data_IF_110407502078
#
_entry.id   IF_110407502078
#
_cell.length_a   1.000
_cell.length_b   1.000
_cell.length_c   1.000
_cell.angle_alpha   90.00
_cell.angle_beta   90.00
_cell.angle_gamma   90.00
#
_symmetry.space_group_name_H-M   'P 1'
#
loop_
_entity.id
_entity.type
_entity.pdbx_description
1 polymer ?
#
# COMPACT_ATOMS: atom_id res chain seq x y z
N UNK A 1 4.93 -30.54 -1.38
CA UNK A 1 5.73 -29.88 -0.46
C UNK A 1 5.27 -28.66 0.52
N UNK A 2 4.57 -28.30 1.40
CA UNK A 2 3.49 -27.55 2.18
C UNK A 2 4.26 -26.06 2.20
N UNK A 3 3.48 -25.23 1.66
CA UNK A 3 3.81 -23.90 1.60
C UNK A 3 3.30 -22.95 2.64
N UNK A 4 3.22 -23.78 4.02
CA UNK A 4 2.44 -22.90 5.39
C UNK A 4 3.49 -22.21 6.15
N UNK A 5 4.88 -22.24 6.11
CA UNK A 5 6.07 -21.81 6.76
C UNK A 5 6.71 -19.91 6.12
N UNK A 6 5.91 -20.34 4.58
CA UNK A 6 6.33 -19.32 4.10
C UNK A 6 5.10 -18.06 3.71
N UNK A 7 4.40 -18.00 4.19
CA UNK A 7 3.20 -17.41 4.21
C UNK A 7 3.65 -16.55 5.45
N UNK A 8 3.46 -17.66 6.35
CA UNK A 8 3.84 -16.83 8.13
C UNK A 8 4.50 -15.77 7.89
N UNK A 9 5.89 -15.88 7.59
CA UNK A 9 6.84 -14.66 7.54
C UNK A 9 6.61 -13.40 6.56
N UNK A 10 5.88 -13.82 5.20
CA UNK A 10 5.48 -12.71 4.60
C UNK A 10 4.45 -11.49 5.12
N UNK A 11 3.49 -12.52 5.57
CA UNK A 11 2.55 -11.73 6.63
C UNK A 11 2.75 -10.61 7.69
N UNK A 12 4.41 -11.33 8.69
CA UNK A 12 5.02 -10.84 9.32
C UNK A 12 5.71 -9.53 9.06
N UNK A 13 6.00 -8.94 7.43
CA UNK A 13 7.06 -8.28 6.90
C UNK A 13 5.73 -7.29 6.58
N UNK A 14 4.33 -7.59 6.18
CA UNK A 14 3.44 -6.32 5.86
C UNK A 14 2.78 -5.91 6.79
N UNK A 15 2.55 -6.23 7.84
CA UNK A 15 1.98 -5.92 9.42
C UNK A 15 3.18 -4.38 9.49
N UNK A 16 4.49 -4.38 10.03
CA UNK A 16 5.30 -3.47 10.04
C UNK A 16 4.81 -2.08 9.28
N UNK A 17 5.06 -2.48 7.82
CA UNK A 17 4.80 -1.28 6.44
C UNK A 17 3.15 -0.97 7.11
N UNK A 18 2.06 -2.13 6.96
CA UNK A 18 0.83 -1.36 7.58
C UNK A 18 0.47 -0.42 8.19
N UNK A 19 1.11 -0.83 9.31
CA UNK A 19 1.45 0.37 10.96
C UNK A 19 2.04 1.19 10.65
N UNK A 20 3.22 1.67 9.87
CA UNK A 20 3.73 3.02 9.29
C UNK A 20 2.41 3.88 8.74
N UNK A 21 2.15 3.47 7.92
CA UNK A 21 1.02 4.13 7.19
C UNK A 21 0.34 4.05 7.76
N UNK A 22 -0.27 3.31 8.97
CA UNK A 22 -1.86 4.00 9.72
C UNK A 22 -1.28 5.04 11.02
N UNK A 23 -0.11 4.90 11.16
CA UNK A 23 0.40 5.95 12.05
C UNK A 23 0.69 6.88 11.63
N UNK A 24 1.47 7.01 9.92
CA UNK A 24 1.24 8.28 9.50
C UNK A 24 0.15 8.79 9.38
N UNK A 25 -1.02 8.77 8.85
CA UNK A 25 -2.49 8.64 8.94
C UNK A 25 -2.97 9.17 10.25
N UNK A 26 -3.04 8.29 11.07
CA UNK A 26 -3.03 8.55 12.49
C UNK A 26 -2.57 10.01 13.77
N UNK A 27 -1.54 10.22 13.04
CA UNK A 27 -0.59 11.37 13.34
C UNK A 27 -0.85 12.47 12.71
N UNK A 28 -1.30 12.44 11.74
CA UNK A 28 -1.82 13.55 11.19
C UNK A 28 -3.32 13.84 11.27
N UNK A 29 -4.06 12.65 12.08
CA UNK A 29 -5.34 13.17 12.36
C UNK A 29 -5.53 13.49 13.95
N UNK A 30 -4.37 13.50 14.82
CA UNK A 30 -4.53 13.86 16.40
C UNK A 30 -3.10 14.55 16.16
N UNK A 31 -3.62 15.33 16.47
CA UNK A 31 -2.53 16.67 17.53
C UNK A 31 -3.30 16.45 18.71
N UNK A 32 -2.40 15.63 19.75
CA UNK A 32 -2.89 16.28 21.06
C UNK A 32 -3.34 14.59 21.93
N UNK A 33 -3.13 13.44 21.73
CA UNK A 33 -3.97 12.46 21.79
C UNK A 33 -4.24 12.13 23.64
N UNK A 34 -5.25 11.76 23.90
CA UNK A 34 -5.70 11.78 25.46
C UNK A 34 -6.68 10.78 24.69
N UNK A 35 -7.04 9.69 25.21
CA UNK A 35 -8.27 8.53 25.05
C UNK A 35 -7.99 7.63 26.65
N UNK A 36 -8.75 8.53 27.78
CA UNK A 36 -9.00 8.21 28.89
C UNK A 36 -10.36 6.89 28.79
N UNK A 37 -10.47 6.04 29.24
CA UNK A 37 -11.32 4.59 29.61
C UNK A 37 -12.37 4.40 28.45
N UNK A 38 -11.99 2.32 28.44
CA UNK A 38 -13.25 1.77 28.65
C UNK A 38 -12.43 0.60 28.86
N UNK A 39 -12.59 -0.06 30.02
CA UNK A 39 -12.08 -1.45 30.53
C UNK A 39 -13.25 -2.53 30.57
N UNK A 40 -14.05 -2.65 29.88
CA UNK A 40 -15.15 -3.59 29.89
C UNK A 40 -15.02 -4.08 28.06
N UNK A 41 -14.37 -4.74 27.61
CA UNK A 41 -14.72 -5.78 26.69
C UNK A 41 -14.08 -6.83 26.46
N UNK A 42 -14.44 -8.07 27.10
CA UNK A 42 -13.96 -9.57 27.46
C UNK A 42 -15.28 -10.48 27.06
N UNK A 43 -16.10 -10.58 26.10
CA UNK A 43 -17.10 -11.48 25.89
C UNK A 43 -16.46 -12.14 24.63
N UNK A 44 -15.81 -12.02 23.67
CA UNK A 44 -16.05 -12.94 22.67
C UNK A 44 -14.30 -13.76 22.26
N UNK A 45 -13.36 -13.88 23.21
CA UNK A 45 -12.43 -14.69 23.32
C UNK A 45 -13.24 -16.25 23.12
N UNK A 46 -14.26 -16.66 23.17
CA UNK A 46 -15.18 -17.86 23.61
C UNK A 46 -15.73 -18.28 22.75
N UNK A 47 -15.70 -17.68 21.33
CA UNK A 47 -16.55 -18.28 20.10
C UNK A 47 -15.54 -18.88 19.09
N UNK A 48 -14.98 -20.00 19.86
CA UNK A 48 -14.28 -21.42 18.91
C UNK A 48 -12.85 -20.99 17.81
N UNK A 49 -11.82 -21.31 18.09
CA UNK A 49 -10.55 -21.40 17.57
C UNK A 49 -10.30 -22.36 16.19
N UNK A 50 -11.72 -23.03 15.67
CA UNK A 50 -11.94 -24.11 14.66
C UNK A 50 -12.49 -23.80 13.56
N UNK A 51 -13.51 -23.03 13.51
CA UNK A 51 -13.83 -22.75 12.62
C UNK A 51 -13.56 -20.86 12.01
N UNK A 52 -13.52 -20.45 13.03
CA UNK A 52 -12.93 -18.86 12.84
C UNK A 52 -11.48 -19.18 12.85
N UNK A 53 -10.62 -20.05 13.63
CA UNK A 53 -8.92 -20.04 13.40
C UNK A 53 -8.45 -19.90 12.05
N UNK A 54 -9.32 -20.88 11.35
CA UNK A 54 -8.06 -21.31 9.77
C UNK A 54 -9.19 -20.38 8.86
N UNK A 55 -10.58 -20.02 9.13
CA UNK A 55 -11.34 -19.79 7.88
C UNK A 55 -11.76 -18.09 8.06
N UNK A 56 -11.63 -17.45 9.52
CA UNK A 56 -11.97 -16.02 9.22
C UNK A 56 -10.41 -15.49 9.78
N UNK A 57 -9.29 -16.01 9.93
CA UNK A 57 -7.93 -15.60 9.58
C UNK A 57 -7.44 -15.00 8.08
N UNK A 58 -8.57 -16.45 7.40
CA UNK A 58 -8.15 -16.69 6.12
C UNK A 58 -8.60 -15.66 5.78
N UNK A 59 -10.17 -14.87 6.01
CA UNK A 59 -11.03 -14.21 5.71
C UNK A 59 -10.96 -12.44 6.03
N UNK A 60 -9.77 -12.48 7.17
CA UNK A 60 -9.19 -11.51 7.34
C UNK A 60 -8.22 -10.98 6.44
N UNK A 61 -7.38 -11.79 6.73
CA UNK A 61 -5.79 -11.07 5.43
C UNK A 61 -6.52 -11.28 4.45
N UNK A 62 -7.55 -11.95 3.65
CA UNK A 62 -7.98 -11.62 2.41
C UNK A 62 -8.47 -9.98 1.84
N UNK A 63 -9.79 -9.95 3.19
CA UNK A 63 -10.07 -8.54 3.15
C UNK A 63 -9.03 -7.41 3.60
N UNK A 64 -7.97 -7.37 3.80
CA UNK A 64 -7.28 -6.50 4.57
C UNK A 64 -6.10 -7.04 2.84
N UNK A 65 -6.22 -7.18 2.29
CA UNK A 65 -5.49 -7.40 0.69
C UNK A 65 -6.38 -7.20 -0.33
N UNK A 66 -7.43 -7.18 -0.10
CA UNK A 66 -8.62 -6.10 -0.78
C UNK A 66 -8.59 -4.61 -0.66
N UNK A 67 -8.55 -4.47 0.85
CA UNK A 67 -8.20 -2.80 0.81
C UNK A 67 -7.18 -2.47 0.44
N UNK A 68 -5.92 -3.54 0.68
CA UNK A 68 -4.47 -2.58 0.20
C UNK A 68 -4.53 -2.84 -1.15
N UNK A 69 -4.87 -3.79 -1.98
CA UNK A 69 -5.25 -2.94 -3.31
C UNK A 69 -5.99 -2.28 -3.72
N UNK A 70 -7.09 -2.04 -3.29
CA UNK A 70 -7.97 -0.83 -3.74
C UNK A 70 -7.05 0.84 -3.09
N UNK A 71 -5.83 0.72 -2.19
CA UNK A 71 -5.09 1.76 -1.73
C UNK A 71 -4.67 2.00 -3.14
N UNK A 72 -3.32 0.90 -2.84
CA UNK A 72 -2.33 0.61 -3.72
C UNK A 72 -3.16 1.01 -5.76
N UNK A 73 -3.90 0.73 -5.95
CA UNK A 73 -4.16 0.95 -6.98
C UNK A 73 -4.63 2.12 -7.29
N UNK A 74 -5.33 2.90 -5.92
CA UNK A 74 -5.37 4.35 -6.34
C UNK A 74 -4.71 5.34 -6.10
N UNK A 75 -3.14 4.97 -5.09
CA UNK A 75 -2.08 5.28 -4.98
C UNK A 75 -1.49 6.13 -6.40
N UNK A 76 -1.65 4.20 -7.17
CA UNK A 76 -0.24 4.25 -8.28
C UNK A 76 -1.31 4.81 -9.34
N UNK A 77 -2.45 5.38 -9.53
CA UNK A 77 -3.16 5.82 -10.47
C UNK A 77 -2.80 7.78 -9.96
N UNK A 78 -2.99 8.14 -9.08
CA UNK A 78 -2.95 9.29 -8.17
C UNK A 78 -1.16 10.01 -8.52
N UNK A 79 -0.40 9.10 -8.36
CA UNK A 79 0.96 9.02 -8.29
C UNK A 79 1.26 9.35 -9.64
N UNK A 80 1.14 8.10 -10.76
CA UNK A 80 1.19 8.48 -12.30
C UNK A 80 0.44 9.58 -12.97
N UNK A 81 -0.71 10.02 -12.05
CA UNK A 81 -1.27 11.15 -12.89
C UNK A 81 -0.35 12.49 -12.62
N UNK A 82 0.22 12.45 -11.52
CA UNK A 82 1.00 13.47 -10.54
C UNK A 82 2.05 13.77 -11.61
N UNK A 83 2.81 12.32 -11.64
CA UNK A 83 4.19 12.49 -12.27
C UNK A 83 4.08 12.95 -14.03
N UNK A 84 2.65 12.73 -14.72
CA UNK A 84 2.83 13.05 -16.34
C UNK A 84 1.77 13.97 -16.18
N UNK A 85 1.57 15.02 -14.86
CA UNK A 85 1.13 16.46 -15.48
C UNK A 85 2.02 17.28 -14.94
N UNK A 86 2.96 16.38 -14.15
CA UNK A 86 3.98 17.67 -13.97
C UNK A 86 3.82 18.45 -12.53
N UNK A 87 4.99 19.41 -11.71
CA UNK A 87 4.86 20.57 -10.68
C UNK A 87 4.00 21.38 -11.91
N UNK A 88 3.22 22.53 -10.93
CA UNK A 88 3.05 23.90 -10.92
C UNK A 88 4.78 24.57 -10.55
N UNK A 89 4.75 25.46 -11.67
CA UNK A 89 6.28 26.10 -11.70
C UNK A 89 6.19 27.54 -12.73
N UNK A 90 7.04 28.33 -11.88
CA UNK A 90 7.17 29.41 -13.20
C UNK A 90 8.18 29.28 -14.16
N UNK A 91 7.59 29.75 -15.02
CA UNK A 91 8.47 30.02 -16.37
C UNK A 91 8.33 31.60 -16.71
N UNK A 92 9.54 32.25 -16.83
CA UNK A 92 9.24 33.89 -17.24
C UNK A 92 8.05 34.60 -16.95
N UNK A 93 7.66 34.27 -15.23
CA UNK A 93 7.13 34.84 -14.48
C UNK A 93 5.87 34.37 -14.46
N UNK A 94 5.54 33.37 -15.67
CA UNK A 94 4.06 32.38 -15.84
C UNK A 94 3.99 31.57 -14.69
N UNK A 95 2.90 31.54 -14.20
CA UNK A 95 2.82 30.13 -13.12
C UNK A 95 1.85 29.35 -13.70
N UNK A 96 2.04 28.16 -14.71
CA UNK A 96 1.63 27.04 -15.18
C UNK A 96 1.86 25.56 -15.26
N UNK A 97 0.93 24.82 -15.14
CA UNK A 97 1.96 23.23 -15.46
C UNK A 97 2.07 22.99 -17.09
N UNK A 98 3.58 23.68 -17.09
CA UNK A 98 4.04 23.44 -18.64
C UNK A 98 4.38 22.08 -19.12
N UNK A 99 4.71 21.09 -17.62
CA UNK A 99 4.70 19.60 -18.09
C UNK A 99 3.25 18.99 -18.88
N UNK A 100 2.37 19.31 -18.72
CA UNK A 100 0.89 18.49 -19.01
C UNK A 100 1.05 18.28 -20.33
N UNK A 101 1.86 19.30 -21.42
CA UNK A 101 1.52 18.88 -22.57
C UNK A 101 2.61 17.95 -23.39
N UNK A 102 3.80 18.17 -22.59
CA UNK A 102 4.85 17.53 -22.93
C UNK A 102 4.61 15.83 -22.42
N UNK A 103 4.06 14.63 -22.62
CA UNK A 103 3.34 13.82 -22.25
C UNK A 103 4.66 13.42 -21.30
N UNK A 104 5.21 13.78 -20.00
CA UNK A 104 6.29 12.73 -19.72
C UNK A 104 7.66 12.58 -20.09
N UNK A 105 7.65 13.53 -20.98
CA UNK A 105 9.28 13.43 -21.78
C UNK A 105 10.35 14.19 -20.70
N UNK A 106 9.96 15.06 -19.91
CA UNK A 106 10.81 15.61 -18.87
C UNK A 106 11.75 14.47 -17.69
N UNK A 107 10.32 13.53 -17.41
CA UNK A 107 10.80 12.06 -16.72
C UNK A 107 11.98 11.43 -17.24
N UNK A 108 12.56 11.42 -18.50
CA UNK A 108 13.84 11.08 -19.29
C UNK A 108 14.74 11.46 -19.59
N UNK A 109 14.44 13.03 -19.47
CA UNK A 109 15.20 14.19 -20.25
C UNK A 109 15.30 15.33 -18.70
N UNK A 110 16.59 14.86 -17.80
CA UNK A 110 17.11 16.14 -16.62
C UNK A 110 16.78 17.21 -17.34
N UNK A 111 17.39 17.96 -18.39
CA UNK A 111 18.01 19.23 -19.03
C UNK A 111 16.53 20.03 -18.96
N UNK A 112 15.37 19.25 -18.98
CA UNK A 112 14.02 19.98 -18.90
C UNK A 112 13.85 20.57 -17.42
N UNK A 113 14.46 19.73 -16.54
CA UNK A 113 14.03 20.72 -15.03
C UNK A 113 14.45 21.72 -14.40
N UNK A 114 15.37 22.10 -15.66
CA UNK A 114 16.63 24.13 -15.27
C UNK A 114 15.39 24.69 -15.65
N UNK A 115 13.97 24.48 -16.69
CA UNK A 115 13.20 24.97 -17.23
C UNK A 115 12.33 26.04 -15.98
N UNK A 116 12.08 25.19 -15.12
CA UNK A 116 11.69 26.09 -13.38
C UNK A 116 12.47 26.76 -13.29
N UNK A 117 12.24 27.94 -13.39
CA UNK A 117 13.12 28.92 -12.63
C UNK A 117 12.76 29.45 -10.79
N UNK A 118 11.32 28.91 -10.73
CA UNK A 118 10.74 29.29 -9.19
C UNK A 118 9.77 28.15 -9.06
N UNK A 119 9.53 27.68 -7.78
CA UNK A 119 10.66 27.18 -6.53
C UNK A 119 11.61 26.33 -7.39
N UNK A 120 13.03 26.99 -6.37
CA UNK A 120 14.14 25.53 -6.86
C UNK A 120 13.82 24.33 -6.23
N UNK A 121 14.63 23.87 -7.25
CA UNK A 121 14.71 21.94 -7.03
C UNK A 121 13.31 21.50 -6.65
N UNK A 122 12.03 22.01 -7.36
CA UNK A 122 10.67 21.74 -7.16
C UNK A 122 10.51 20.46 -7.62
N UNK A 123 11.40 20.30 -9.20
CA UNK A 123 10.76 19.09 -9.94
C UNK A 123 11.13 17.84 -9.84
N UNK A 124 12.74 17.65 -9.37
CA UNK A 124 13.67 16.66 -8.75
C UNK A 124 12.72 16.34 -7.63
N UNK A 125 12.00 16.91 -6.23
CA UNK A 125 11.77 16.90 -5.44
C UNK A 125 10.53 15.54 -5.70
N UNK A 126 9.42 16.73 -6.65
CA UNK A 126 7.96 16.05 -6.84
C UNK A 126 8.54 14.64 -7.82
N UNK A 127 9.42 14.67 -8.91
CA UNK A 127 9.51 13.46 -10.01
C UNK A 127 10.55 12.00 -8.56
N UNK A 128 10.79 12.77 -7.42
CA UNK A 128 11.39 11.69 -6.76
C UNK A 128 10.67 10.75 -5.73
N UNK A 129 9.85 11.93 -5.06
CA UNK A 129 8.49 11.60 -4.29
C UNK A 129 7.54 10.11 -5.12
N UNK A 130 6.89 10.98 -5.91
CA UNK A 130 5.90 9.95 -6.95
C UNK A 130 6.51 8.95 -7.78
N UNK A 131 7.70 9.10 -8.00
CA UNK A 131 8.50 8.06 -8.35
C UNK A 131 8.40 6.96 -7.24
N UNK A 132 8.65 7.24 -5.92
CA UNK A 132 9.18 6.34 -4.74
C UNK A 132 7.60 6.00 -4.50
N UNK A 133 6.41 6.94 -4.45
CA UNK A 133 5.35 6.11 -4.13
C UNK A 133 4.20 5.10 -5.28
N UNK A 134 5.25 5.40 -6.83
CA UNK A 134 4.95 4.53 -7.90
C UNK A 134 5.05 3.29 -7.65
N UNK A 135 6.85 3.61 -7.56
CA UNK A 135 7.58 2.01 -7.13
C UNK A 135 6.57 0.72 -6.00
N UNK A 136 6.40 1.61 -5.02
CA UNK A 136 5.85 1.21 -3.12
C UNK A 136 4.34 0.55 -3.60
N UNK A 137 4.00 1.68 -4.60
CA UNK A 137 2.30 0.67 -4.78
C UNK A 137 2.37 -0.27 -5.70
N UNK A 138 3.04 -0.28 -6.46
CA UNK A 138 3.55 -1.15 -7.81
C UNK A 138 3.88 -3.21 -6.66
N UNK A 139 4.67 -2.33 -5.63
CA UNK A 139 5.44 -3.91 -4.72
C UNK A 139 4.29 -4.30 -4.35
N UNK A 140 3.09 -3.02 -3.27
CA UNK A 140 2.56 -3.91 -2.95
C UNK A 140 1.09 -4.22 -3.67
N UNK A 141 0.49 -3.89 -4.83
CA UNK A 141 -0.17 -4.85 -6.09
C UNK A 141 0.47 -6.16 -6.38
N UNK A 142 2.09 -6.15 -6.56
CA UNK A 142 2.24 -7.68 -6.70
C UNK A 142 2.19 -8.08 -5.66
N UNK A 143 2.53 -7.89 -4.33
CA UNK A 143 2.58 -9.03 -3.17
C UNK A 143 1.16 -9.12 -2.76
N UNK A 144 0.46 -8.53 -2.56
CA UNK A 144 -0.96 -8.62 -2.47
C UNK A 144 -1.65 -9.15 -3.39
N UNK A 145 -1.55 -9.11 -4.68
CA UNK A 145 -1.73 -10.24 -6.11
C UNK A 145 -1.16 -11.68 -5.28
N UNK A 146 0.05 -11.52 -5.49
CA UNK A 146 0.60 -12.97 -5.00
C UNK A 146 0.14 -13.72 -3.68
N UNK A 147 -0.43 -13.23 -2.70
CA UNK A 147 -1.22 -13.46 -0.98
C UNK A 147 -2.49 -13.48 -1.45
N UNK A 148 -3.14 -13.08 -2.27
CA UNK A 148 -4.69 -13.13 -2.58
C UNK A 148 -5.00 -14.56 -3.97
N UNK A 149 -3.83 -15.26 -4.53
CA UNK A 149 -3.67 -16.51 -5.45
C UNK A 149 -3.18 -17.44 -4.54
N UNK A 150 -2.47 -17.07 -3.39
CA UNK A 150 -2.01 -17.92 -2.35
C UNK A 150 -3.31 -18.43 -1.71
N UNK A 151 -3.88 -17.29 -1.27
CA UNK A 151 -5.18 -17.79 -0.19
C UNK A 151 -6.38 -18.14 -1.14
N UNK A 152 -6.52 -18.00 -2.49
CA UNK A 152 -7.61 -18.65 -3.55
C UNK A 152 -6.86 -20.08 -3.72
N UNK A 153 -5.48 -20.57 -3.87
CA UNK A 153 -5.03 -21.84 -4.01
C UNK A 153 -5.64 -23.19 -2.62
N UNK A 154 -5.45 -22.06 -1.75
CA UNK A 154 -5.14 -22.61 -0.06
C UNK A 154 -6.65 -22.85 0.24
N UNK A 155 -7.90 -22.33 -0.24
CA UNK A 155 -9.17 -22.70 0.18
C UNK A 155 -9.56 -23.74 -1.00
N UNK A 156 -9.05 -24.13 -2.40
CA UNK A 156 -9.56 -24.70 -3.73
C UNK A 156 -8.90 -25.95 -3.65
N UNK A 157 -7.45 -26.33 -3.06
CA UNK A 157 -6.39 -27.46 -2.76
C UNK A 157 -6.60 -27.31 -1.46
N UNK A 158 -7.70 -27.08 -0.57
CA UNK A 158 -7.64 -28.24 0.61
C UNK A 158 -6.56 -28.95 1.32
N UNK A 159 -6.12 -27.84 2.97
CA UNK A 159 -5.17 -28.61 3.47
C UNK A 159 -5.16 -30.35 3.53
N UNK A 160 -4.47 -30.66 3.07
CA UNK A 160 -3.93 -32.39 3.26
C UNK A 160 -4.01 -32.74 4.62
N UNK A 161 -4.45 -32.92 5.19
CA UNK A 161 -4.82 -33.01 6.73
C UNK A 161 -4.97 -34.87 6.18
N UNK A 162 -3.75 -35.21 6.11
CA UNK A 162 -3.97 -37.00 6.22
C UNK A 162 -4.52 -36.94 7.38
N UNK A 163 -5.56 -38.11 7.40
CA UNK A 163 -6.36 -38.68 8.35
C UNK A 163 -5.76 -40.09 8.48
N UNK A 164 -4.35 -39.56 8.81
CA UNK A 164 -3.42 -41.22 9.61
C UNK A 164 -4.62 -41.62 11.16
N UNK A 165 -5.52 -42.39 10.65
CA UNK A 165 -6.58 -43.21 11.46
C UNK A 165 -5.79 -44.53 10.74
N UNK A 166 -4.60 -45.52 11.31
CA UNK A 166 -4.26 -46.86 11.69
C UNK A 166 -3.47 -46.87 12.85
#
# INVERSE_FOLDING_TARGET
MCTGQCARCLGLSLIPLSLICIIANALLLVPNGETTWTDNLSLQVWLMGGFIGGGLMMLRSVFSSAFGMLGSLYCLSVSGAGLRIGPKCSINGIWDYHFLETQGSYLRNDTQWDLCEKPPKVVPWNVTLFSMLVVASSLEVVLCGIQLVNATVGVFCGDCRKKDTA
#
